data_IF_560347223862
#
_entry.id   IF_560347223862
#
_cell.length_a   1.000
_cell.length_b   1.000
_cell.length_c   1.000
_cell.angle_alpha   90.00
_cell.angle_beta   90.00
_cell.angle_gamma   90.00
#
_symmetry.space_group_name_H-M   'P 1'
#
loop_
_entity.id
_entity.type
_entity.pdbx_description
1 polymer ?
#
# COMPACT_ATOMS: atom_id res chain seq x y z
N UNK A 1 -1.46 -22.23 -8.35
CA UNK A 1 -1.44 -21.57 -7.74
C UNK A 1 -0.77 -21.28 -6.74
N UNK A 2 -0.95 -20.15 -5.77
CA UNK A 2 0.23 -19.84 -4.96
C UNK A 2 -0.17 -20.55 -3.51
N UNK A 3 1.02 -20.83 -2.74
CA UNK A 3 1.11 -21.45 -1.48
C UNK A 3 0.95 -20.44 -0.20
N UNK A 4 0.41 -20.62 0.83
CA UNK A 4 0.81 -19.57 2.02
C UNK A 4 1.49 -21.02 3.55
N UNK A 5 2.96 -20.63 3.17
CA UNK A 5 3.42 -21.42 4.69
C UNK A 5 3.21 -20.31 5.76
N UNK A 6 2.79 -20.93 6.95
CA UNK A 6 2.44 -20.00 7.89
C UNK A 6 3.40 -20.61 9.35
N UNK A 7 4.70 -20.22 8.99
CA UNK A 7 5.31 -20.27 9.97
C UNK A 7 5.41 -20.24 11.69
N UNK A 8 4.29 -18.74 11.94
CA UNK A 8 3.69 -18.33 12.94
C UNK A 8 2.96 -17.59 12.58
N UNK A 9 1.65 -17.16 13.98
CA UNK A 9 0.92 -16.09 13.12
C UNK A 9 1.58 -14.54 13.45
N UNK A 10 3.03 -14.57 13.16
CA UNK A 10 3.95 -13.24 13.20
C UNK A 10 4.82 -13.44 11.87
N UNK A 11 4.66 -14.72 11.47
CA UNK A 11 5.82 -15.19 10.20
C UNK A 11 5.26 -15.68 9.41
N UNK A 12 4.80 -15.31 7.97
CA UNK A 12 4.54 -16.14 6.47
C UNK A 12 5.31 -16.30 5.77
N UNK A 13 5.26 -17.29 5.13
CA UNK A 13 6.10 -17.34 3.72
C UNK A 13 4.61 -17.29 2.34
N UNK A 14 4.45 -16.35 1.51
CA UNK A 14 3.58 -16.33 0.27
C UNK A 14 4.05 -17.09 -0.63
N UNK A 15 4.04 -18.24 -0.84
CA UNK A 15 4.48 -18.74 -2.45
C UNK A 15 3.55 -18.49 -3.50
N UNK A 16 4.13 -17.71 -4.91
CA UNK A 16 3.22 -17.71 -5.95
C UNK A 16 3.49 -18.72 -6.72
N UNK A 17 4.21 -17.82 -7.57
CA UNK A 17 4.88 -18.86 -9.02
C UNK A 17 6.73 -18.59 -9.24
N UNK A 18 6.65 -20.09 -10.38
CA UNK A 18 8.46 -20.08 -10.25
C UNK A 18 9.14 -19.48 -8.59
N UNK A 19 9.25 -20.04 -7.89
CA UNK A 19 10.21 -20.17 -6.37
C UNK A 19 9.88 -18.49 -5.72
N UNK A 20 8.72 -17.46 -6.63
CA UNK A 20 8.78 -16.61 -5.92
C UNK A 20 8.01 -16.47 -4.59
N UNK A 21 8.37 -16.25 -3.63
CA UNK A 21 8.19 -16.28 -2.20
C UNK A 21 8.20 -14.76 -2.14
N UNK A 22 7.20 -14.14 -1.06
CA UNK A 22 7.36 -13.06 -0.53
C UNK A 22 6.79 -13.75 1.20
N UNK A 23 8.36 -13.35 1.75
CA UNK A 23 8.26 -13.34 3.70
C UNK A 23 7.84 -12.44 4.21
N UNK A 24 6.27 -12.63 4.97
CA UNK A 24 5.51 -11.53 5.91
C UNK A 24 6.09 -11.49 7.62
N UNK A 25 6.48 -10.39 7.75
CA UNK A 25 6.42 -10.21 9.25
C UNK A 25 5.47 -9.26 9.89
N UNK A 26 4.32 -9.77 10.97
CA UNK A 26 3.37 -9.00 11.79
C UNK A 26 4.05 -9.10 13.78
N UNK A 27 3.19 -7.89 13.74
CA UNK A 27 3.30 -7.32 15.14
C UNK A 27 1.77 -8.01 15.45
N UNK A 28 1.58 -8.77 16.65
CA UNK A 28 0.45 -8.63 17.65
C UNK A 28 0.03 -7.40 18.21
N UNK A 29 -1.34 -6.78 18.10
CA UNK A 29 -1.81 -5.29 18.65
C UNK A 29 -3.37 -5.95 19.45
N UNK A 30 -3.00 -5.57 20.47
CA UNK A 30 -4.09 -5.89 21.58
C UNK A 30 -5.50 -5.07 21.09
N UNK A 31 -6.70 -4.93 21.08
CA UNK A 31 -7.53 -4.65 20.51
C UNK A 31 -9.03 -4.32 21.64
N UNK A 32 -8.89 -4.86 22.48
CA UNK A 32 -9.73 -4.51 23.74
C UNK A 32 -10.16 -3.47 24.10
N UNK A 33 -11.51 -3.03 24.15
CA UNK A 33 -11.80 -1.86 24.41
C UNK A 33 -11.76 -0.65 23.17
N UNK A 34 -10.81 -0.74 22.29
CA UNK A 34 -10.31 -0.05 21.09
C UNK A 34 -11.62 0.55 20.54
N UNK A 35 -11.62 1.02 19.68
CA UNK A 35 -12.37 2.04 18.82
C UNK A 35 -12.84 0.65 17.61
N UNK A 36 -13.68 0.09 17.14
CA UNK A 36 -13.85 -0.87 16.06
C UNK A 36 -13.48 0.28 14.76
N UNK A 37 -14.85 1.40 14.35
CA UNK A 37 -14.60 2.35 13.09
C UNK A 37 -13.07 2.49 13.07
N UNK A 38 -12.00 3.31 14.19
CA UNK A 38 -11.04 3.80 13.97
C UNK A 38 -9.68 2.60 13.84
N UNK A 39 -10.14 1.36 14.00
CA UNK A 39 -9.02 0.40 13.58
C UNK A 39 -9.42 -0.10 12.59
N UNK A 40 -10.86 -0.51 11.97
CA UNK A 40 -10.82 -0.70 10.42
C UNK A 40 -10.86 0.55 9.65
N UNK A 41 -10.85 1.59 9.53
CA UNK A 41 -11.33 2.68 8.64
C UNK A 41 -10.65 3.80 9.46
N UNK A 42 -9.21 3.64 10.44
CA UNK A 42 -8.22 4.51 10.70
C UNK A 42 -8.17 5.80 9.91
N UNK A 43 -8.17 6.89 10.44
CA UNK A 43 -7.84 8.51 10.34
C UNK A 43 -9.45 9.53 9.08
N UNK A 44 -10.29 8.20 8.38
CA UNK A 44 -12.00 8.51 8.28
C UNK A 44 -12.64 9.88 8.89
N UNK A 45 -12.77 9.61 10.51
CA UNK A 45 -13.18 10.58 11.10
C UNK A 45 -12.34 11.91 11.04
N UNK A 46 -10.85 12.30 11.01
CA UNK A 46 -10.50 13.45 10.82
C UNK A 46 -10.21 13.99 9.22
N UNK A 47 -10.50 13.20 8.27
CA UNK A 47 -10.19 13.40 7.03
C UNK A 47 -11.42 13.08 6.06
N UNK A 48 -12.35 12.91 6.74
CA UNK A 48 -13.88 12.93 6.20
C UNK A 48 -14.20 11.72 5.39
N UNK A 49 -15.34 11.06 5.01
CA UNK A 49 -15.24 10.76 3.52
C UNK A 49 -15.68 11.48 2.52
N UNK A 50 -14.97 11.89 1.51
CA UNK A 50 -14.97 12.63 -0.01
C UNK A 50 -16.57 12.22 -0.62
N UNK A 51 -17.05 12.91 -1.42
CA UNK A 51 -18.98 12.55 -2.35
C UNK A 51 -18.77 11.21 -2.91
N UNK A 52 -17.88 10.02 -3.03
CA UNK A 52 -17.83 8.86 -3.69
C UNK A 52 -19.00 8.02 -3.28
N UNK A 53 -19.84 7.15 -4.37
CA UNK A 53 -20.68 6.45 -3.73
C UNK A 53 -20.50 5.40 -3.24
N UNK A 54 -18.75 4.81 -3.18
CA UNK A 54 -18.61 4.10 -2.99
C UNK A 54 -18.07 3.84 -1.16
N UNK A 55 -18.49 4.86 -0.41
CA UNK A 55 -18.22 5.04 1.05
C UNK A 55 -19.69 5.19 1.62
N UNK A 56 -20.82 4.73 1.02
CA UNK A 56 -21.75 4.67 1.80
C UNK A 56 -22.18 3.53 2.63
N UNK A 57 -21.66 2.41 2.95
CA UNK A 57 -21.75 1.33 3.79
C UNK A 57 -20.77 2.19 5.18
N UNK A 58 -19.59 2.66 4.89
CA UNK A 58 -18.32 3.00 5.37
C UNK A 58 -19.43 4.28 6.29
N UNK A 59 -20.01 4.89 5.80
CA UNK A 59 -20.70 6.14 6.24
C UNK A 59 -21.81 5.63 7.45
N UNK A 60 -22.68 4.50 6.98
CA UNK A 60 -23.46 3.63 7.54
C UNK A 60 -22.90 3.12 8.63
N UNK A 61 -21.81 2.64 8.71
CA UNK A 61 -21.26 2.30 9.90
C UNK A 61 -20.28 3.01 10.64
N UNK A 62 -19.78 4.52 10.62
CA UNK A 62 -19.66 5.29 11.48
C UNK A 62 -20.88 5.68 11.81
N UNK A 63 -22.46 5.96 11.54
CA UNK A 63 -23.49 6.77 11.87
C UNK A 63 -24.08 5.66 13.06
N UNK A 64 -23.80 4.08 12.75
CA UNK A 64 -25.00 3.11 13.53
C UNK A 64 -24.03 2.63 14.21
N UNK A 65 -22.49 2.19 14.07
CA UNK A 65 -21.88 1.79 14.90
C UNK A 65 -20.12 2.50 15.37
N UNK A 66 -19.88 3.58 15.40
CA UNK A 66 -19.22 4.65 15.22
C UNK A 66 -18.61 4.52 16.50
N UNK A 67 -19.44 4.29 17.73
CA UNK A 67 -18.89 4.46 19.23
C UNK A 67 -18.70 3.22 19.52
N UNK A 68 -19.27 1.72 19.26
CA UNK A 68 -18.86 0.58 18.90
C UNK A 68 -17.26 0.45 19.56
N UNK A 69 -16.97 -1.04 20.30
CA UNK A 69 -15.44 -0.91 21.05
C UNK A 69 -15.23 -2.76 20.54
N UNK A 70 -14.33 -3.35 20.90
CA UNK A 70 -13.85 -4.22 20.65
C UNK A 70 -13.90 -5.45 22.23
N UNK A 71 -14.72 -6.11 22.24
CA UNK A 71 -14.50 -7.28 23.45
C UNK A 71 -13.42 -7.90 23.64
N UNK A 72 -12.81 -8.18 25.34
CA UNK A 72 -11.96 -8.59 25.91
C UNK A 72 -11.43 -9.86 24.80
N UNK A 73 -9.85 -9.87 23.94
CA UNK A 73 -10.03 -11.04 24.05
C UNK A 73 -9.60 -11.00 22.37
N UNK A 74 -9.91 -9.50 22.02
CA UNK A 74 -9.81 -9.08 20.40
C UNK A 74 -8.36 -8.31 20.61
N UNK A 75 -8.01 -9.14 19.30
CA UNK A 75 -6.23 -8.49 18.71
C UNK A 75 -6.27 -8.56 17.22
N UNK A 76 -5.47 -8.01 16.50
CA UNK A 76 -4.92 -8.70 15.37
C UNK A 76 -3.49 -8.44 14.86
N UNK A 77 -3.70 -8.57 13.94
CA UNK A 77 -2.09 -8.93 13.71
C UNK A 77 -1.58 -7.72 12.24
N UNK A 78 -0.98 -6.83 12.43
CA UNK A 78 -0.48 -5.68 12.16
C UNK A 78 0.68 -6.00 10.86
N UNK A 79 1.33 -5.86 9.74
CA UNK A 79 2.39 -5.90 8.57
C UNK A 79 3.12 -5.16 9.18
N UNK A 80 4.45 -5.50 9.63
CA UNK A 80 5.69 -4.80 10.26
C UNK A 80 6.85 -4.86 8.94
N UNK A 81 6.59 -6.23 7.94
CA UNK A 81 7.91 -5.98 7.17
C UNK A 81 7.18 -7.08 6.29
N UNK A 82 7.70 -7.01 5.07
CA UNK A 82 7.56 -7.82 3.68
C UNK A 82 9.05 -7.70 3.14
N UNK A 83 9.55 -8.38 2.43
CA UNK A 83 10.50 -8.77 1.40
C UNK A 83 10.09 -10.06 0.14
N UNK A 84 10.14 -9.85 -1.05
CA UNK A 84 10.59 -10.71 -2.17
C UNK A 84 12.07 -11.32 -1.76
N UNK A 85 12.19 -12.91 -1.96
CA UNK A 85 13.00 -13.55 -2.20
C UNK A 85 13.57 -12.97 -3.78
N UNK A 86 13.18 -12.46 -4.68
CA UNK A 86 13.38 -12.19 -6.23
C UNK A 86 12.77 -11.23 -6.69
N UNK A 87 13.84 -10.44 -7.60
CA UNK A 87 12.65 -8.90 -8.22
C UNK A 87 12.07 -9.73 -9.19
N UNK A 88 10.61 -8.87 -9.38
CA UNK A 88 9.55 -9.00 -10.80
C UNK A 88 8.49 -7.69 -11.20
N UNK A 89 8.33 -8.42 -12.33
CA UNK A 89 7.24 -7.45 -12.68
C UNK A 89 6.04 -7.88 -12.69
N UNK A 90 5.22 -7.21 -12.44
CA UNK A 90 3.62 -7.62 -12.82
C UNK A 90 3.15 -6.29 -13.87
N UNK A 91 2.55 -6.60 -14.72
CA UNK A 91 1.76 -6.05 -16.09
C UNK A 91 0.67 -6.90 -16.88
N UNK A 92 -0.59 -6.14 -17.46
CA UNK A 92 -1.35 -6.36 -18.17
C UNK A 92 -0.85 -6.23 -19.37
N UNK A 93 -0.95 -7.10 -20.59
CA UNK A 93 -0.88 -6.96 -21.87
C UNK A 93 -1.59 -6.81 -22.73
N UNK A 94 -3.55 -6.91 -22.52
CA UNK A 94 -4.56 -6.34 -22.72
C UNK A 94 -4.58 -5.00 -22.42
N UNK A 95 -3.73 -4.12 -21.94
CA UNK A 95 -3.84 -2.47 -21.92
C UNK A 95 -2.92 -1.75 -22.29
N UNK A 96 -2.64 -1.67 -23.47
CA UNK A 96 -1.68 -1.17 -24.18
C UNK A 96 -1.65 0.78 -23.50
N UNK A 97 -0.76 1.24 -22.93
CA UNK A 97 -0.69 2.67 -22.99
C UNK A 97 -0.37 3.29 -24.54
N UNK A 98 -1.30 4.55 -25.34
CA UNK A 98 -0.37 5.39 -26.19
C UNK A 98 0.58 6.22 -25.84
N UNK A 99 2.18 5.94 -25.51
CA UNK A 99 2.99 6.48 -24.95
C UNK A 99 4.15 6.10 -25.57
N UNK A 100 5.52 7.03 -25.50
CA UNK A 100 6.89 5.91 -26.08
C UNK A 100 7.57 6.37 -24.53
N UNK A 101 8.03 4.92 -24.33
CA UNK A 101 8.95 4.64 -23.71
C UNK A 101 9.99 5.29 -23.14
N UNK A 102 10.92 5.96 -23.99
CA UNK A 102 12.00 6.79 -23.87
C UNK A 102 11.32 8.14 -23.50
N UNK A 103 10.17 8.28 -23.56
CA UNK A 103 9.55 9.89 -23.09
C UNK A 103 9.59 9.33 -21.79
N UNK A 104 8.75 8.05 -21.54
CA UNK A 104 8.23 8.26 -19.86
C UNK A 104 9.59 8.14 -19.31
N UNK A 105 11.13 7.48 -19.79
CA UNK A 105 12.38 7.22 -19.11
C UNK A 105 13.05 8.51 -18.91
N UNK A 106 12.61 9.62 -19.71
CA UNK A 106 13.09 11.12 -19.35
C UNK A 106 12.06 11.77 -18.25
N UNK A 107 10.86 11.46 -18.50
CA UNK A 107 9.61 12.17 -17.15
C UNK A 107 10.54 11.25 -15.81
N UNK A 108 10.70 10.00 -15.81
CA UNK A 108 11.09 9.35 -14.54
C UNK A 108 12.54 10.30 -14.43
N UNK A 109 13.32 10.72 -15.00
CA UNK A 109 14.66 11.56 -15.18
C UNK A 109 14.22 12.47 -14.34
N UNK A 110 13.37 13.36 -15.05
CA UNK A 110 13.35 14.69 -14.20
C UNK A 110 12.50 14.88 -13.11
N UNK A 111 11.73 13.67 -12.97
CA UNK A 111 10.64 13.75 -11.61
C UNK A 111 11.79 13.13 -10.69
N UNK A 112 12.68 12.40 -10.92
CA UNK A 112 13.65 12.12 -9.63
C UNK A 112 14.83 13.45 -9.35
N UNK A 113 14.91 13.61 -10.11
CA UNK A 113 16.19 15.33 -10.05
C UNK A 113 15.10 16.84 -9.43
N UNK A 114 13.93 16.48 -9.62
CA UNK A 114 13.29 17.74 -8.99
C UNK A 114 12.89 17.35 -7.61
N UNK A 115 12.90 16.05 -7.33
CA UNK A 115 12.28 15.70 -6.21
C UNK A 115 14.04 15.38 -5.32
N UNK A 116 14.74 15.42 -5.87
CA UNK A 116 15.86 15.29 -4.62
C UNK A 116 16.19 16.88 -4.97
N UNK A 117 16.07 17.66 -5.53
CA UNK A 117 16.47 19.13 -4.72
C UNK A 117 15.39 19.60 -3.71
N UNK A 118 14.18 19.19 -4.47
CA UNK A 118 12.84 20.00 -3.53
C UNK A 118 12.55 19.00 -2.18
N UNK A 119 12.66 17.79 -2.25
CA UNK A 119 12.00 16.83 -1.17
C UNK A 119 13.19 15.92 -1.03
N UNK A 120 14.58 15.58 -0.85
CA UNK A 120 15.70 14.95 -0.58
C UNK A 120 15.49 13.79 0.63
N UNK A 121 14.70 14.09 1.24
CA UNK A 121 13.82 13.41 2.23
C UNK A 121 13.26 11.90 1.47
N UNK A 122 12.57 12.13 0.71
CA UNK A 122 12.20 10.86 -0.43
C UNK A 122 12.97 9.59 -0.91
N UNK A 123 14.43 10.54 -0.96
CA UNK A 123 15.41 9.50 -1.10
C UNK A 123 14.94 8.88 -2.61
N UNK A 124 14.80 9.53 -3.75
CA UNK A 124 14.18 8.67 -4.73
C UNK A 124 14.99 8.57 -6.04
N UNK A 125 15.37 6.75 -6.34
CA UNK A 125 15.81 6.69 -7.75
C UNK A 125 15.08 6.40 -8.72
N UNK A 126 15.76 6.75 -10.14
CA UNK A 126 15.10 5.99 -11.32
C UNK A 126 16.13 4.33 -11.51
N UNK A 127 15.23 3.87 -12.24
CA UNK A 127 16.24 2.78 -12.06
C UNK A 127 15.81 2.40 -14.16
N UNK A 128 16.58 1.95 -15.23
CA UNK A 128 16.29 1.41 -16.06
C UNK A 128 16.85 0.04 -16.54
N UNK A 129 16.37 -0.95 -16.77
CA UNK A 129 16.89 -2.24 -16.71
C UNK A 129 16.29 -2.89 -18.29
N UNK A 130 16.82 -4.02 -17.95
CA UNK A 130 16.28 -5.04 -18.67
C UNK A 130 16.26 -6.29 -18.36
N UNK A 131 14.64 -7.03 -18.34
CA UNK A 131 14.40 -8.03 -18.27
C UNK A 131 14.17 -9.33 -19.20
N UNK A 132 14.87 -10.52 -19.32
CA UNK A 132 14.46 -11.32 -20.08
C UNK A 132 14.59 -10.77 -21.35
N UNK A 133 14.97 -10.10 -21.79
CA UNK A 133 14.65 -9.46 -23.20
C UNK A 133 13.98 -7.96 -23.27
N UNK A 134 13.03 -8.05 -21.96
CA UNK A 134 12.00 -6.72 -21.80
C UNK A 134 12.27 -5.95 -20.83
N UNK A 135 12.67 -4.32 -21.95
CA UNK A 135 13.08 -3.09 -21.39
C UNK A 135 11.66 -3.00 -20.12
N UNK A 136 12.48 -2.28 -19.25
CA UNK A 136 11.63 -1.74 -18.26
C UNK A 136 12.34 -0.36 -17.65
N UNK A 137 11.43 0.33 -16.88
CA UNK A 137 11.86 1.76 -16.10
C UNK A 137 10.90 1.84 -15.07
N UNK A 138 11.35 2.33 -13.42
CA UNK A 138 10.74 2.76 -12.94
C UNK A 138 10.97 3.75 -12.04
N UNK A 139 10.90 4.77 -10.74
CA UNK A 139 11.38 5.35 -9.89
C UNK A 139 10.75 5.02 -8.38
N UNK A 140 11.48 4.34 -7.43
CA UNK A 140 11.24 3.83 -6.34
C UNK A 140 11.66 4.37 -5.47
N UNK A 141 11.48 4.49 -3.91
CA UNK A 141 12.16 5.12 -3.10
C UNK A 141 13.28 4.46 -2.35
N UNK A 142 14.76 4.74 -2.06
CA UNK A 142 15.56 3.86 -1.35
C UNK A 142 15.03 4.00 0.18
N UNK A 143 14.67 4.56 0.39
CA UNK A 143 13.77 4.79 2.43
C UNK A 143 12.82 3.38 2.25
N UNK A 144 11.66 3.42 1.46
CA UNK A 144 10.58 2.36 1.95
C UNK A 144 11.24 1.23 0.13
N UNK A 145 11.84 1.06 -0.38
CA UNK A 145 12.31 0.18 -1.17
C UNK A 145 10.89 -0.60 -2.35
N UNK A 146 10.06 0.76 -2.12
CA UNK A 146 9.04 0.75 -3.01
C UNK A 146 8.91 1.11 -4.07
N UNK A 147 8.25 1.23 -5.42
CA UNK A 147 7.88 1.88 -6.76
C UNK A 147 7.02 3.27 -6.04
N UNK A 148 7.16 4.22 -7.35
CA UNK A 148 5.97 5.23 -6.78
C UNK A 148 4.92 4.92 -7.85
N UNK A 149 3.81 4.49 -7.67
CA UNK A 149 2.69 3.85 -8.44
C UNK A 149 2.33 4.86 -9.86
N UNK A 150 2.09 4.16 -10.81
CA UNK A 150 2.24 4.52 -12.28
C UNK A 150 3.50 5.63 -13.12
N UNK A 151 4.84 5.22 -11.99
CA UNK A 151 6.25 5.43 -12.71
C UNK A 151 6.90 4.14 -13.55
N UNK A 152 6.63 3.01 -13.04
CA UNK A 152 6.98 1.80 -13.87
C UNK A 152 5.97 1.55 -14.62
N UNK A 153 7.00 1.53 -15.77
CA UNK A 153 6.61 1.36 -17.38
C UNK A 153 7.68 -0.13 -18.00
N UNK A 154 6.52 -0.93 -18.68
CA UNK A 154 7.54 -1.68 -19.22
C UNK A 154 7.14 -1.63 -21.60
N UNK A 155 8.35 -2.23 -22.00
CA UNK A 155 7.92 -2.14 -23.38
C UNK A 155 8.16 -3.55 -23.91
N UNK A 156 6.73 -4.42 -24.27
CA UNK A 156 6.84 -5.31 -24.75
C UNK A 156 5.94 -5.63 -26.12
N UNK A 157 6.69 -6.01 -27.25
CA UNK A 157 5.71 -6.09 -28.69
C UNK A 157 6.00 -5.13 -29.18
N UNK A 158 6.77 -3.74 -28.93
CA UNK A 158 6.42 -3.20 -29.67
C UNK A 158 5.84 -1.59 -28.48
N UNK A 159 4.58 -1.90 -27.85
CA UNK A 159 3.65 -1.39 -27.03
C UNK A 159 4.33 -0.92 -25.55
N UNK A 160 3.73 -0.17 -24.85
CA UNK A 160 4.17 0.13 -23.84
C UNK A 160 3.37 -0.29 -22.41
N UNK A 161 3.62 -0.56 -21.33
CA UNK A 161 2.18 -1.09 -20.49
C UNK A 161 2.73 -0.15 -19.01
N UNK A 162 2.19 -0.46 -18.20
CA UNK A 162 1.94 0.08 -16.92
C UNK A 162 2.08 -1.08 -16.61
N UNK A 163 3.11 -0.98 -15.48
CA UNK A 163 3.87 -2.46 -15.06
C UNK A 163 3.85 -1.87 -13.24
N UNK A 164 4.05 -3.08 -12.81
CA UNK A 164 4.31 -2.60 -10.97
C UNK A 164 5.43 -3.82 -10.92
N UNK A 165 6.27 -2.77 -10.43
CA UNK A 165 8.35 -3.38 -10.10
C UNK A 165 8.11 -3.71 -8.57
N UNK A 166 8.53 -4.87 -8.28
CA UNK A 166 8.23 -5.72 -7.03
C UNK A 166 9.86 -5.95 -6.44
N UNK A 167 10.54 -4.39 -5.49
CA UNK A 167 12.06 -5.44 -5.06
C UNK A 167 12.37 -6.03 -4.38
N UNK A 168 13.36 -6.95 -4.15
CA UNK A 168 13.95 -7.43 -3.10
C UNK A 168 14.37 -6.90 -1.95
N UNK A 169 14.35 -5.24 -1.64
CA UNK A 169 14.36 -4.42 -0.69
C UNK A 169 13.28 -4.86 -0.05
N UNK A 170 13.77 -5.17 1.47
CA UNK A 170 12.51 -4.88 2.69
C UNK A 170 11.82 -3.93 2.97
N UNK A 171 10.24 -4.03 2.67
CA UNK A 171 9.96 -2.88 2.45
C UNK A 171 8.96 -2.97 4.50
N UNK A 172 9.63 -2.04 5.47
CA UNK A 172 9.50 -1.32 6.74
C UNK A 172 8.29 -0.73 6.99
N UNK A 173 7.47 -0.97 8.02
CA UNK A 173 6.29 0.19 8.25
C UNK A 173 6.95 1.13 9.21
N UNK A 174 7.84 1.24 9.82
CA UNK A 174 8.02 2.32 10.41
C UNK A 174 9.15 3.27 9.36
N UNK A 175 9.86 2.74 8.63
CA UNK A 175 10.20 3.63 7.45
C UNK A 175 9.02 4.15 6.02
N UNK A 176 8.01 3.07 6.01
CA UNK A 176 7.02 3.58 5.28
C UNK A 176 6.21 4.94 5.57
N UNK A 177 6.05 4.82 7.43
CA UNK A 177 5.51 5.95 8.14
C UNK A 177 5.97 7.21 8.21
N UNK A 178 7.39 7.06 8.18
CA UNK A 178 8.75 8.35 8.54
C UNK A 178 8.07 8.55 6.74
N UNK A 179 8.21 8.25 5.52
CA UNK A 179 7.82 8.45 4.07
C UNK A 179 6.81 9.37 4.06
N UNK A 180 5.77 8.33 4.70
CA UNK A 180 4.30 9.39 4.75
C UNK A 180 4.41 10.59 5.09
N UNK A 181 4.83 10.66 6.60
CA UNK A 181 5.09 12.36 6.91
C UNK A 181 6.05 12.95 6.06
N UNK A 182 7.32 12.49 6.31
CA UNK A 182 7.84 13.30 4.79
C UNK A 182 6.98 14.09 3.56
N UNK A 183 6.38 13.10 2.88
CA UNK A 183 5.49 13.55 2.39
C UNK A 183 4.59 14.44 2.35
N UNK A 184 3.69 13.95 3.70
CA UNK A 184 2.42 15.04 3.77
C UNK A 184 3.46 16.32 4.36
N UNK A 185 3.91 16.51 5.04
CA UNK A 185 4.79 17.58 5.53
C UNK A 185 5.51 18.52 4.73
N UNK A 186 5.66 17.82 3.49
CA UNK A 186 6.24 18.49 2.58
C UNK A 186 5.42 19.14 0.93
N UNK A 187 5.73 20.35 0.51
CA UNK A 187 5.06 20.72 -0.29
C UNK A 187 4.70 19.60 -2.01
N UNK A 188 4.63 18.63 -1.72
CA UNK A 188 4.69 17.51 -2.68
C UNK A 188 3.42 17.15 -3.23
N UNK A 189 2.57 17.55 -2.09
CA UNK A 189 0.48 17.71 -2.88
C UNK A 189 0.20 18.87 -2.65
N UNK A 190 0.71 19.97 -2.56
CA UNK A 190 0.40 21.21 -2.26
C UNK A 190 -0.71 21.78 -3.07
N UNK A 191 -0.61 21.08 -4.15
CA UNK A 191 -2.07 21.76 -5.13
C UNK A 191 -2.96 20.66 -5.50
N UNK A 192 -2.86 19.32 -4.94
CA UNK A 192 -3.65 17.95 -5.09
C UNK A 192 -4.28 17.86 -3.16
N UNK A 193 -5.10 18.35 -3.12
CA UNK A 193 -5.75 18.12 -1.83
C UNK A 193 -5.95 16.53 -1.92
N UNK A 194 -6.74 16.31 -3.35
CA UNK A 194 -7.28 14.75 -2.88
C UNK A 194 -5.82 13.70 -3.02
N UNK A 195 -4.99 13.98 -2.71
CA UNK A 195 -3.36 12.90 -3.11
C UNK A 195 -3.11 13.45 -1.70
N UNK A 196 -2.96 14.44 -0.91
CA UNK A 196 -2.55 14.63 0.16
C UNK A 196 -3.55 13.99 1.05
N UNK A 197 -5.11 14.04 0.78
CA UNK A 197 -6.15 12.91 1.86
C UNK A 197 -5.90 11.82 1.38
N UNK A 198 -5.60 11.14 0.20
CA UNK A 198 -5.14 9.88 0.24
C UNK A 198 -3.77 9.55 1.41
N UNK A 199 -2.64 10.39 0.83
CA UNK A 199 -2.02 10.22 1.83
C UNK A 199 -1.87 10.14 3.41
N UNK A 200 -2.78 11.39 4.07
CA UNK A 200 -3.10 11.09 5.38
C UNK A 200 -3.94 10.04 6.04
N UNK A 201 -4.42 9.23 4.94
CA UNK A 201 -5.28 7.99 5.21
C UNK A 201 -4.43 6.54 5.11
N UNK A 202 -3.80 6.57 4.49
CA UNK A 202 -2.83 5.60 4.24
C UNK A 202 -1.54 5.60 5.33
N UNK A 203 -1.24 7.13 6.24
CA UNK A 203 -0.52 6.73 7.07
C UNK A 203 -1.30 6.42 8.32
N UNK A 204 -2.37 7.29 8.62
CA UNK A 204 -3.33 6.51 9.72
C UNK A 204 -3.48 4.94 9.27
N UNK A 205 -3.86 4.37 8.18
CA UNK A 205 -3.43 2.75 7.71
C UNK A 205 -2.60 2.60 8.72
N UNK A 206 -1.25 2.79 8.26
CA UNK A 206 0.11 2.20 8.83
C UNK A 206 0.35 2.28 10.03
N UNK A 207 -0.08 3.43 11.23
CA UNK A 207 -0.20 3.76 12.14
C UNK A 207 -1.37 3.01 13.48
N UNK A 208 -2.11 2.74 12.75
CA UNK A 208 -3.45 2.18 13.46
C UNK A 208 -4.18 0.99 13.02
N UNK A 209 -3.81 0.97 11.16
CA UNK A 209 -5.10 -0.57 10.88
C UNK A 209 -4.12 -1.94 11.24
N UNK A 210 -4.58 -2.83 10.57
CA UNK A 210 -4.78 -4.22 10.90
C UNK A 210 -4.78 -4.74 9.63
N UNK A 211 -4.13 -6.42 9.23
CA UNK A 211 -3.59 -6.98 8.50
C UNK A 211 -4.98 -7.80 8.48
N UNK A 212 -4.66 -8.41 9.92
CA UNK A 212 -5.75 -9.57 9.90
C UNK A 212 -6.24 -9.53 11.36
N UNK A 213 -7.40 -10.57 11.58
CA UNK A 213 -8.31 -10.63 12.95
C UNK A 213 -7.95 -11.19 13.62
N UNK A 214 -8.12 -11.59 14.95
CA UNK A 214 -8.46 -12.59 15.72
C UNK A 214 -10.11 -13.00 15.69
N UNK A 215 -10.69 -14.27 15.72
CA UNK A 215 -11.87 -14.71 15.56
C UNK A 215 -12.91 -14.16 17.12
N UNK A 216 -12.35 -13.43 17.94
CA UNK A 216 -12.83 -12.41 19.31
C UNK A 216 -13.27 -11.55 17.92
N UNK A 217 -12.49 -10.23 17.79
CA UNK A 217 -12.57 -9.36 16.45
C UNK A 217 -13.44 -9.55 15.73
N UNK A 218 -13.32 -10.56 15.27
CA UNK A 218 -14.18 -10.81 14.00
C UNK A 218 -15.63 -11.31 13.87
N UNK A 219 -15.81 -11.98 15.15
CA UNK A 219 -17.16 -12.04 15.51
C UNK A 219 -17.96 -10.92 16.00
N UNK A 220 -17.29 -10.02 16.83
CA UNK A 220 -17.90 -8.43 16.54
C UNK A 220 -18.00 -7.67 15.59
N UNK A 221 -17.09 -7.99 14.51
CA UNK A 221 -17.25 -7.38 13.24
C UNK A 221 -18.64 -8.14 12.58
N UNK A 222 -18.74 -9.32 12.51
CA UNK A 222 -19.96 -10.07 12.02
C UNK A 222 -21.60 -9.54 12.99
N UNK A 223 -21.35 -9.62 13.95
CA UNK A 223 -22.37 -9.28 15.01
C UNK A 223 -22.86 -7.57 14.40
N UNK A 224 -21.92 -6.75 13.95
CA UNK A 224 -22.70 -5.38 13.45
C UNK A 224 -22.89 -5.34 12.40
N UNK A 225 -23.11 -6.11 11.62
CA UNK A 225 -24.02 -6.31 10.53
C UNK A 225 -24.04 -5.38 9.21
N UNK A 226 -22.89 -5.29 9.20
CA UNK A 226 -22.77 -4.33 8.57
C UNK A 226 -22.86 -4.57 6.39
N UNK A 227 -23.14 -5.62 6.22
CA UNK A 227 -23.67 -5.85 4.74
C UNK A 227 -25.40 -5.87 4.51
N UNK A 228 -26.10 -5.13 5.70
CA UNK A 228 -27.30 -5.52 5.02
C UNK A 228 -27.42 -4.84 3.40
N UNK A 229 -28.08 -5.45 2.47
CA UNK A 229 -28.24 -5.27 1.44
C UNK A 229 -29.71 -4.53 1.25
N UNK A 230 -30.24 -3.28 1.19
CA UNK A 230 -31.53 -3.34 1.01
C UNK A 230 -31.54 -3.31 -0.60
#
# INVERSE_FOLDING_TARGET
>A
MGTIDVDSMTHWTVNTINDLRNDLRFEKVELSGKNIFDSILPGYRAERFDSESSYSNARIFLSSHGNETFPKGSHCYRLISQRNNQEFLSFNTDRPIDDKFDIKSEENINIVNNAREKFPDLDLADLKNRFQGIDWITVYSLVTGLEIPSLTKVQYNGQVFNATYNSTLEWKRDKQIQFSKSIIESEFFADNATELRKEKLNLARLENGCYMYNQTAINKLISLNFFRYN
#
